data_IF_606041176776
#
_entry.id   IF_606041176776
#
_cell.length_a   1.000
_cell.length_b   1.000
_cell.length_c   1.000
_cell.angle_alpha   90.00
_cell.angle_beta   90.00
_cell.angle_gamma   90.00
#
_symmetry.space_group_name_H-M   'P 1'
#
loop_
_entity.id
_entity.type
_entity.pdbx_description
1 polymer ?
#
# COMPACT_ATOMS: atom_id res chain seq x y z
N UNK A 1 0.80 8.67 -12.34
CA UNK A 1 0.45 8.23 -11.25
C UNK A 1 -0.86 7.39 -11.84
N UNK A 2 -1.52 6.33 -11.40
CA UNK A 2 -2.93 5.36 -11.59
C UNK A 2 -3.68 5.39 -10.52
N UNK A 3 -3.16 6.48 -9.67
CA UNK A 3 -4.30 7.04 -8.29
C UNK A 3 -4.74 8.26 -8.55
N UNK A 4 -5.41 8.93 -8.31
CA UNK A 4 -6.47 10.09 -7.78
C UNK A 4 -7.10 10.30 -6.40
N UNK A 5 -7.28 11.24 -5.66
CA UNK A 5 -8.23 11.49 -4.97
C UNK A 5 -9.47 12.07 -5.22
N UNK A 6 -10.94 12.42 -4.77
CA UNK A 6 -11.19 13.26 -5.23
C UNK A 6 -12.52 13.57 -4.05
N UNK A 7 -12.01 14.79 -3.52
CA UNK A 7 -12.39 15.17 -2.14
C UNK A 7 -14.08 14.81 -1.96
N UNK A 8 -14.66 15.22 -3.21
CA UNK A 8 -16.14 15.53 -3.29
C UNK A 8 -16.68 13.59 -2.70
N UNK A 9 -16.38 12.90 -2.88
CA UNK A 9 -16.70 11.35 -2.58
C UNK A 9 -15.57 10.39 -1.47
N UNK A 10 -14.88 11.42 -0.88
CA UNK A 10 -13.84 11.25 -0.18
C UNK A 10 -13.20 9.85 -0.30
N UNK A 11 -12.82 9.26 -1.42
CA UNK A 11 -12.32 8.34 -1.84
C UNK A 11 -11.17 8.59 -3.24
N UNK A 12 -10.40 7.19 -3.01
CA UNK A 12 -9.27 6.99 -4.21
C UNK A 12 -9.87 6.70 -5.39
N UNK A 13 -9.42 6.58 -6.71
CA UNK A 13 -10.04 6.24 -7.67
C UNK A 13 -8.64 5.94 -8.48
N UNK A 14 -8.92 4.49 -9.43
CA UNK A 14 -7.77 4.87 -9.92
C UNK A 14 -7.90 5.26 -11.67
N UNK A 15 -6.80 5.49 -12.24
CA UNK A 15 -7.26 5.95 -13.48
C UNK A 15 -8.45 5.09 -14.66
N UNK A 16 -8.34 3.93 -14.82
CA UNK A 16 -9.59 2.57 -15.09
C UNK A 16 -10.66 2.82 -14.47
N UNK A 17 -10.80 3.04 -13.67
CA UNK A 17 -12.35 3.38 -12.91
C UNK A 17 -12.43 4.73 -13.18
N UNK A 18 -11.74 5.81 -12.94
CA UNK A 18 -12.52 7.62 -13.90
C UNK A 18 -12.74 7.12 -15.10
N UNK A 19 -12.00 6.78 -16.25
CA UNK A 19 -11.68 6.56 -16.93
C UNK A 19 -13.49 5.63 -17.62
N UNK A 20 -13.85 4.57 -16.99
CA UNK A 20 -15.29 4.26 -16.89
C UNK A 20 -15.96 4.76 -16.28
N UNK A 21 -16.12 5.85 -15.96
CA UNK A 21 -16.76 6.58 -15.08
C UNK A 21 -17.59 8.05 -16.16
N UNK A 22 -16.43 8.53 -16.67
CA UNK A 22 -16.65 9.40 -17.99
C UNK A 22 -16.92 8.59 -19.00
N UNK A 23 -16.80 7.58 -19.44
CA UNK A 23 -17.46 6.91 -20.63
C UNK A 23 -18.91 6.47 -20.57
N UNK A 24 -19.14 6.63 -19.36
CA UNK A 24 -20.24 5.73 -18.74
C UNK A 24 -21.31 7.61 -18.57
N UNK A 25 -21.07 8.45 -18.12
CA UNK A 25 -21.58 9.54 -18.13
C UNK A 25 -21.38 11.25 -18.54
N UNK A 26 -20.83 10.81 -20.23
CA UNK A 26 -20.90 11.62 -21.29
C UNK A 26 -21.20 13.14 -20.95
N UNK A 27 -20.13 13.65 -20.60
CA UNK A 27 -19.97 15.72 -20.73
C UNK A 27 -19.66 15.87 -19.88
N UNK A 28 -20.09 15.73 -18.46
CA UNK A 28 -20.03 16.83 -17.09
C UNK A 28 -18.74 16.55 -16.06
N UNK A 29 -17.93 15.94 -16.59
CA UNK A 29 -16.86 15.20 -15.93
C UNK A 29 -15.62 15.96 -15.62
N UNK A 30 -15.12 16.58 -16.84
CA UNK A 30 -14.20 17.09 -17.04
C UNK A 30 -13.07 18.12 -15.73
N UNK A 31 -14.13 18.33 -15.09
CA UNK A 31 -13.84 19.52 -13.75
C UNK A 31 -13.87 19.13 -12.45
N UNK A 32 -13.53 17.52 -12.46
CA UNK A 32 -13.02 16.90 -11.12
C UNK A 32 -12.19 17.62 -10.65
N UNK A 33 -12.31 18.02 -9.11
CA UNK A 33 -10.62 18.89 -8.52
C UNK A 33 -10.11 17.54 -7.93
N UNK A 34 -9.33 17.08 -8.83
CA UNK A 34 -8.41 15.17 -8.53
C UNK A 34 -7.09 16.42 -7.82
N UNK A 35 -6.70 15.26 -6.50
CA UNK A 35 -6.04 15.33 -6.19
C UNK A 35 -5.21 14.21 -5.80
N UNK A 36 -3.61 14.87 -5.68
CA UNK A 36 -2.91 13.06 -5.06
C UNK A 36 -2.62 13.12 -3.64
N UNK A 37 -3.18 11.82 -3.39
CA UNK A 37 -3.64 11.16 -2.09
C UNK A 37 -2.69 11.35 -1.37
N UNK A 38 -0.96 11.64 -1.75
CA UNK A 38 -0.13 11.51 -0.64
C UNK A 38 0.22 12.89 -0.22
N UNK A 39 0.39 14.01 -1.68
CA UNK A 39 0.63 15.66 -1.27
C UNK A 39 -0.10 16.29 -1.23
N UNK A 40 -1.80 15.84 -1.73
CA UNK A 40 -2.45 17.07 -2.09
C UNK A 40 -2.44 18.01 -2.91
N UNK A 41 -1.41 17.86 -3.58
CA UNK A 41 -1.68 18.42 -5.09
C UNK A 41 -2.38 18.26 -6.01
N UNK A 42 -3.24 19.20 -6.83
CA UNK A 42 -3.82 19.09 -8.01
C UNK A 42 -3.21 18.52 -9.12
N UNK A 43 -4.37 17.55 -10.03
CA UNK A 43 -3.26 16.38 -10.74
C UNK A 43 -4.62 16.70 -12.05
N UNK A 44 -3.85 16.49 -13.44
CA UNK A 44 -4.27 16.32 -14.34
C UNK A 44 -4.56 15.06 -14.82
N UNK A 45 -5.79 14.69 -15.10
CA UNK A 45 -6.11 13.31 -16.05
C UNK A 45 -6.24 13.60 -17.07
N UNK A 46 -5.06 12.47 -17.87
CA UNK A 46 -4.70 11.89 -18.91
C UNK A 46 -5.64 10.73 -19.38
N UNK A 47 -5.83 10.33 -20.89
CA UNK A 47 -6.50 9.00 -20.88
C UNK A 47 -4.80 8.17 -21.66
N UNK A 48 -4.53 7.39 -20.51
CA UNK A 48 -3.26 6.39 -20.86
C UNK A 48 -3.81 5.29 -21.39
N UNK A 49 -2.67 4.72 -21.80
CA UNK A 49 -2.64 3.38 -22.39
C UNK A 49 -2.19 2.22 -21.32
N UNK A 50 -2.83 1.23 -21.78
CA UNK A 50 -2.63 -0.36 -20.97
C UNK A 50 -1.27 -0.33 -20.81
N UNK A 51 -0.58 0.54 -22.02
CA UNK A 51 0.99 -0.01 -21.54
C UNK A 51 1.75 0.76 -20.85
N UNK A 52 1.24 1.78 -20.31
CA UNK A 52 1.32 3.33 -19.77
C UNK A 52 0.95 3.60 -18.56
N UNK A 53 0.79 2.40 -17.69
CA UNK A 53 0.15 2.66 -16.23
C UNK A 53 -0.18 3.67 -15.31
N UNK A 54 1.18 4.15 -15.44
CA UNK A 54 1.86 5.23 -14.72
C UNK A 54 1.50 6.85 -14.98
N UNK A 55 0.72 6.59 -16.30
CA UNK A 55 0.60 8.09 -17.36
C UNK A 55 -1.04 8.55 -16.68
N UNK A 56 -1.60 8.13 -15.82
CA UNK A 56 -3.57 8.64 -16.30
C UNK A 56 -3.02 9.24 -15.11
N UNK A 57 -2.49 10.16 -13.91
CA UNK A 57 -2.24 11.22 -13.84
C UNK A 57 -0.86 11.96 -13.47
N UNK A 58 -1.08 12.75 -13.54
CA UNK A 58 0.41 13.82 -13.57
C UNK A 58 0.24 15.13 -12.93
N UNK A 59 0.87 15.47 -11.65
CA UNK A 59 0.63 16.55 -10.70
C UNK A 59 0.44 18.10 -12.20
N UNK A 60 -0.33 18.77 -11.82
CA UNK A 60 -0.45 19.90 -12.52
C UNK A 60 0.40 21.33 -12.63
N UNK A 61 1.02 21.46 -11.71
CA UNK A 61 2.35 21.96 -11.35
C UNK A 61 3.78 21.77 -11.90
N UNK A 62 3.45 20.62 -12.77
CA UNK A 62 5.02 19.61 -13.45
C UNK A 62 5.61 18.95 -11.99
N UNK A 63 5.32 18.78 -10.96
CA UNK A 63 6.09 18.69 -10.16
C UNK A 63 6.04 16.89 -10.04
N UNK A 64 7.25 15.85 -9.51
CA UNK A 64 7.62 14.87 -9.16
C UNK A 64 6.42 14.03 -8.54
N UNK A 65 6.26 12.93 -9.75
CA UNK A 65 5.67 12.02 -9.00
C UNK A 65 5.90 11.15 -7.94
N UNK A 66 5.17 11.19 -6.70
CA UNK A 66 4.81 10.81 -5.62
C UNK A 66 5.47 9.57 -5.21
N UNK A 67 5.14 8.64 -5.92
CA UNK A 67 4.71 7.15 -6.22
C UNK A 67 6.35 6.86 -7.28
N UNK A 68 6.99 7.80 -7.98
CA UNK A 68 7.88 7.14 -8.52
C UNK A 68 9.20 7.48 -7.44
N UNK A 69 10.34 6.46 -7.33
CA UNK A 69 11.37 6.34 -6.37
C UNK A 69 12.63 5.50 -7.66
N UNK A 70 13.61 5.93 -7.49
CA UNK A 70 14.39 5.35 -8.46
C UNK A 70 14.90 3.88 -8.39
N UNK A 71 14.63 3.67 -7.18
CA UNK A 71 14.90 1.85 -6.74
C UNK A 71 13.80 1.23 -6.85
N UNK A 72 12.41 1.46 -7.33
CA UNK A 72 11.12 0.69 -7.21
C UNK A 72 11.01 0.33 -8.74
N UNK A 73 10.69 -1.11 -8.63
CA UNK A 73 10.43 -1.83 -9.95
C UNK A 73 8.64 -0.97 -10.27
N UNK A 74 8.60 -0.66 -11.26
CA UNK A 74 6.98 -0.72 -12.05
C UNK A 74 5.98 -1.23 -11.56
N UNK A 75 6.51 -2.61 -11.19
CA UNK A 75 5.25 -4.02 -10.38
C UNK A 75 4.99 -3.64 -9.17
N UNK A 76 6.22 -2.93 -8.14
CA UNK A 76 6.40 -2.82 -6.90
C UNK A 76 5.38 -1.69 -6.45
N UNK A 77 6.02 -0.62 -7.22
CA UNK A 77 4.94 0.55 -7.54
C UNK A 77 3.51 0.55 -7.37
N UNK A 78 3.12 -0.07 -8.46
CA UNK A 78 1.84 -0.66 -9.12
C UNK A 78 1.48 -1.53 -7.94
N UNK A 79 2.03 -2.02 -6.83
CA UNK A 79 0.85 -2.63 -5.73
C UNK A 79 0.72 -1.70 -4.79
N UNK A 80 2.43 -0.92 -4.60
CA UNK A 80 1.76 0.44 -3.95
C UNK A 80 0.59 1.50 -3.81
N UNK A 81 0.66 1.69 -5.44
CA UNK A 81 -0.69 2.57 -5.40
C UNK A 81 -1.94 1.94 -5.70
N UNK A 82 -1.93 0.61 -5.61
CA UNK A 82 -3.27 -0.13 -5.83
C UNK A 82 -3.67 -0.26 -4.04
N UNK A 83 -2.60 -0.83 -3.28
CA UNK A 83 -2.52 -0.67 -1.66
C UNK A 83 -3.13 0.71 -0.92
N UNK A 84 -2.30 1.53 -1.63
CA UNK A 84 -2.80 3.04 -0.79
C UNK A 84 -4.20 3.57 -1.08
N UNK A 85 -4.78 2.98 -2.26
CA UNK A 85 -6.47 3.09 -3.01
C UNK A 85 -7.38 2.44 -2.06
N UNK A 86 -6.32 0.81 -1.43
CA UNK A 86 -7.51 -0.07 -0.79
C UNK A 86 -7.35 -0.12 0.93
N UNK A 87 -6.40 0.66 0.95
CA UNK A 87 -6.51 1.12 2.65
C UNK A 87 -6.87 2.32 2.68
N UNK A 88 -6.94 3.62 1.74
CA UNK A 88 -7.45 4.88 2.14
C UNK A 88 -9.07 4.59 1.90
N UNK A 89 -9.50 3.46 1.08
CA UNK A 89 -10.98 3.56 0.78
C UNK A 89 -11.68 2.95 2.36
N UNK A 90 -10.73 1.60 2.40
CA UNK A 90 -11.40 0.86 3.57
C UNK A 90 -11.45 1.56 4.79
N UNK A 91 -10.32 2.49 5.27
CA UNK A 91 -10.51 3.08 6.47
C UNK A 91 -11.19 4.51 6.70
N UNK A 92 -11.30 4.94 5.66
CA UNK A 92 -12.51 6.32 5.01
C UNK A 92 -14.00 5.57 5.42
N UNK A 93 -14.37 4.57 4.68
CA UNK A 93 -15.51 3.92 5.01
C UNK A 93 -16.07 3.25 6.06
N UNK A 94 -14.82 3.02 6.44
CA UNK A 94 -15.14 2.65 8.34
C UNK A 94 -15.47 3.15 9.60
N UNK A 95 -14.49 4.47 9.60
CA UNK A 95 -14.08 5.50 9.94
C UNK A 95 -14.83 7.00 9.71
N UNK A 96 -14.77 7.23 8.36
CA UNK A 96 -15.42 8.25 8.49
C UNK A 96 -14.81 9.46 9.00
N UNK A 97 -13.87 9.50 8.70
CA UNK A 97 -12.47 10.38 9.28
C UNK A 97 -11.54 10.92 8.43
N UNK A 98 -10.81 12.07 8.33
CA UNK A 98 -9.69 12.11 7.02
C UNK A 98 -8.92 11.35 7.75
N UNK A 99 -8.37 10.55 6.61
CA UNK A 99 -7.36 9.58 5.95
C UNK A 99 -5.81 10.29 6.02
N UNK A 100 -4.69 10.19 6.32
CA UNK A 100 -3.37 10.65 6.44
C UNK A 100 -3.03 9.74 5.88
N UNK A 101 -2.32 9.74 4.65
CA UNK A 101 -1.56 8.61 3.83
C UNK A 101 -0.63 8.93 3.22
N UNK A 102 0.82 8.33 3.61
CA UNK A 102 1.80 8.59 2.86
C UNK A 102 2.56 7.33 2.17
N UNK A 103 3.55 7.52 1.39
CA UNK A 103 4.71 6.18 0.93
C UNK A 103 5.39 6.13 0.97
N UNK A 104 6.76 5.21 1.27
CA UNK A 104 8.21 5.18 1.53
C UNK A 104 8.65 6.06 2.39
N UNK A 105 7.78 6.42 3.64
CA UNK A 105 7.96 6.93 4.60
C UNK A 105 8.63 6.10 5.88
N UNK A 106 9.49 6.92 6.59
CA UNK A 106 10.10 6.28 7.85
C UNK A 106 8.86 5.99 9.09
N UNK A 107 9.02 4.76 9.61
CA UNK A 107 8.72 4.42 11.14
C UNK A 107 9.92 4.34 12.18
N UNK A 108 9.54 5.14 13.22
CA UNK A 108 10.37 5.13 14.29
C UNK A 108 11.56 6.52 13.97
N UNK A 109 12.90 6.37 14.88
CA UNK A 109 13.73 7.47 15.01
C UNK A 109 14.86 6.91 14.22
N UNK A 110 15.62 7.81 13.52
CA UNK A 110 17.20 7.62 12.69
C UNK A 110 18.13 6.35 13.03
N UNK A 111 18.31 6.06 14.14
CA UNK A 111 18.87 5.12 15.12
C UNK A 111 18.09 3.86 14.80
N UNK A 112 16.60 3.55 14.38
CA UNK A 112 15.99 2.44 14.76
C UNK A 112 14.84 3.13 14.09
N UNK A 113 14.69 2.82 12.83
CA UNK A 113 13.99 3.01 11.44
C UNK A 113 13.94 1.70 10.38
N UNK A 114 12.48 1.69 10.01
CA UNK A 114 11.82 1.00 8.81
C UNK A 114 11.28 1.98 7.79
N UNK A 115 11.04 1.93 6.47
CA UNK A 115 10.94 2.53 5.66
C UNK A 115 9.44 1.48 5.13
N UNK A 116 8.40 2.35 5.70
CA UNK A 116 7.19 1.30 5.54
C UNK A 116 6.98 1.75 3.79
N UNK A 117 6.20 0.63 2.82
CA UNK A 117 5.82 0.95 1.74
C UNK A 117 4.42 1.69 1.26
N UNK A 118 3.28 1.85 2.38
CA UNK A 118 2.21 2.54 2.68
C UNK A 118 2.69 3.09 4.44
N UNK A 119 2.15 3.99 4.60
CA UNK A 119 2.42 4.45 6.17
C UNK A 119 0.89 5.29 6.39
N UNK A 120 -0.10 5.24 6.82
CA UNK A 120 -1.41 5.95 7.07
C UNK A 120 -1.16 6.41 9.03
N UNK A 121 -1.56 7.82 9.60
CA UNK A 121 -0.94 8.52 10.11
C UNK A 121 -2.36 8.65 11.06
N UNK A 122 -3.63 8.58 10.19
CA UNK A 122 -4.92 9.40 10.82
C UNK A 122 -5.92 8.18 9.99
N UNK A 123 -6.50 8.14 10.60
CA UNK A 123 -7.09 8.03 12.14
C UNK A 123 -6.46 7.12 13.06
N UNK A 124 -5.87 6.38 12.08
CA UNK A 124 -4.79 5.36 12.68
C UNK A 124 -3.46 5.38 12.41
N UNK A 125 -2.78 4.74 13.03
CA UNK A 125 -0.75 4.41 12.51
C UNK A 125 -1.29 2.76 12.39
N UNK A 126 -1.09 2.69 10.84
CA UNK A 126 -0.99 1.45 9.96
C UNK A 126 0.23 1.40 9.03
N UNK A 127 0.92 0.41 9.14
CA UNK A 127 1.87 0.32 8.34
C UNK A 127 1.49 -0.84 7.13
N UNK A 128 1.72 -0.58 6.02
CA UNK A 128 1.48 -1.90 4.86
C UNK A 128 2.74 -2.22 4.09
N UNK A 129 3.16 -3.22 4.40
CA UNK A 129 4.59 -3.57 3.72
C UNK A 129 4.13 -4.68 2.29
N UNK A 130 4.43 -4.49 1.79
CA UNK A 130 4.64 -5.10 0.25
C UNK A 130 5.80 -5.55 0.30
N UNK A 131 5.98 -7.22 -0.45
CA UNK A 131 6.59 -7.55 -0.36
C UNK A 131 6.70 -8.87 -2.14
N UNK A 132 7.41 -8.09 -2.77
CA UNK A 132 7.42 -8.53 -4.76
C UNK A 132 8.79 -9.36 -4.89
N UNK A 133 9.76 -8.54 -4.96
CA UNK A 133 11.31 -9.42 -5.39
C UNK A 133 12.28 -9.88 -4.39
N UNK A 134 12.13 -9.33 -3.01
CA UNK A 134 12.89 -9.32 -2.00
C UNK A 134 13.18 -11.04 -1.45
N UNK A 135 15.06 -10.87 -1.86
CA UNK A 135 14.97 -12.14 -1.04
C UNK A 135 14.90 -12.35 0.68
N UNK A 136 14.81 -11.41 1.09
CA UNK A 136 14.34 -11.86 3.12
C UNK A 136 13.23 -10.74 3.14
N UNK A 137 12.68 -11.10 4.20
CA UNK A 137 11.28 -10.43 4.36
C UNK A 137 11.72 -9.78 5.84
N UNK A 138 12.39 -9.95 6.89
CA UNK A 138 13.07 -9.89 7.64
C UNK A 138 12.15 -8.93 8.74
N UNK A 139 11.13 -9.99 9.12
CA UNK A 139 10.08 -9.41 9.49
C UNK A 139 10.11 -9.21 11.30
N UNK A 140 10.95 -9.87 11.61
CA UNK A 140 11.77 -10.05 12.87
C UNK A 140 11.88 -8.70 13.52
N UNK A 141 12.23 -7.83 12.27
CA UNK A 141 13.10 -6.99 12.88
C UNK A 141 12.24 -5.59 12.05
N UNK A 142 11.62 -5.87 11.42
CA UNK A 142 10.64 -4.77 10.99
C UNK A 142 9.41 -4.59 11.76
N UNK A 143 8.46 -5.77 11.89
CA UNK A 143 7.56 -5.78 12.79
C UNK A 143 7.98 -5.09 14.21
N UNK A 144 8.80 -5.47 15.22
CA UNK A 144 9.34 -4.74 15.65
C UNK A 144 9.67 -3.32 16.27
N UNK A 145 10.05 -2.73 14.85
CA UNK A 145 10.61 -1.18 15.22
C UNK A 145 8.81 -0.57 14.74
N UNK A 146 8.04 -1.37 13.96
CA UNK A 146 6.25 -1.03 13.88
C UNK A 146 5.86 -0.75 15.05
N UNK A 147 6.14 -2.45 15.66
CA UNK A 147 4.97 -1.58 17.27
C UNK A 147 5.55 -1.13 18.09
N UNK A 148 7.37 -1.17 18.28
CA UNK A 148 7.80 -0.20 19.51
C UNK A 148 7.21 1.19 18.87
N UNK A 149 6.46 1.66 17.80
CA UNK A 149 6.23 2.95 17.66
C UNK A 149 4.37 2.98 17.26
N UNK A 150 4.00 2.35 18.32
CA UNK A 150 2.58 1.95 18.38
C UNK A 150 1.92 1.72 16.66
N UNK A 151 2.46 1.29 15.66
CA UNK A 151 1.74 1.11 14.32
C UNK A 151 1.07 -0.29 14.72
N UNK A 152 -0.17 -0.07 13.78
CA UNK A 152 -0.59 -1.76 13.17
C UNK A 152 0.03 -2.13 12.04
N UNK A 153 0.36 -3.02 11.54
CA UNK A 153 0.93 -3.75 10.24
C UNK A 153 -0.24 -4.14 9.54
N UNK A 154 -0.30 -4.65 8.23
CA UNK A 154 -0.49 -5.19 6.93
C UNK A 154 0.49 -5.94 6.36
N UNK A 155 0.74 -7.06 5.78
CA UNK A 155 1.80 -7.93 4.88
C UNK A 155 1.14 -8.28 3.73
N UNK A 156 1.27 -7.44 2.53
CA UNK A 156 0.87 -7.30 1.42
C UNK A 156 1.76 -8.10 0.27
N UNK A 157 1.55 -9.52 -0.09
CA UNK A 157 2.49 -10.08 -1.11
C UNK A 157 1.79 -10.16 -2.81
N UNK A 158 2.91 -10.05 -3.44
CA UNK A 158 2.68 -10.11 -5.13
C UNK A 158 2.74 -11.28 -4.86
N UNK A 159 1.50 -11.63 -5.75
CA UNK A 159 0.92 -13.12 -6.42
C UNK A 159 2.28 -14.05 -6.94
N UNK A 160 2.70 -13.24 -8.14
CA UNK A 160 3.48 -13.06 -9.22
C UNK A 160 5.46 -12.71 -8.36
N UNK A 161 5.17 -12.64 -7.17
CA UNK A 161 6.62 -12.53 -6.55
C UNK A 161 7.41 -13.32 -6.27
N UNK A 162 8.74 -13.30 -5.49
CA UNK A 162 9.61 -14.67 -5.42
C UNK A 162 9.03 -15.45 -4.50
N UNK A 163 8.25 -14.70 -2.97
CA UNK A 163 7.42 -15.56 -2.47
C UNK A 163 6.39 -15.83 -2.75
N UNK A 164 6.16 -17.25 -2.44
CA UNK A 164 4.51 -17.70 -2.30
C UNK A 164 3.44 -17.23 -1.66
N UNK A 165 2.30 -15.97 -1.14
CA UNK A 165 1.56 -15.48 -0.38
C UNK A 165 0.99 -16.74 0.04
N UNK A 166 0.23 -18.00 -0.36
CA UNK A 166 -0.46 -18.85 0.59
C UNK A 166 1.21 -19.49 1.47
N UNK A 167 2.16 -20.18 0.62
CA UNK A 167 3.33 -20.54 1.73
C UNK A 167 3.71 -19.71 2.72
N UNK A 168 3.93 -18.35 2.77
CA UNK A 168 4.65 -17.49 3.77
C UNK A 168 3.39 -17.50 4.87
N UNK A 169 2.13 -17.57 4.26
CA UNK A 169 0.69 -17.39 5.71
C UNK A 169 0.79 -18.61 6.20
N UNK A 170 1.37 -20.08 5.69
CA UNK A 170 1.27 -21.29 6.64
C UNK A 170 2.49 -21.46 7.76
N UNK A 171 3.44 -20.04 7.20
CA UNK A 171 4.72 -20.32 7.95
C UNK A 171 4.24 -19.18 9.44
N UNK A 172 3.24 -18.35 8.61
CA UNK A 172 2.93 -17.15 10.04
C UNK A 172 1.80 -18.00 10.81
N UNK A 173 0.70 -19.20 10.36
CA UNK A 173 -0.02 -19.52 11.15
C UNK A 173 0.42 -20.48 12.01
N UNK A 174 1.86 -20.69 11.68
CA UNK A 174 2.55 -21.48 12.67
C UNK A 174 2.77 -20.39 14.44
N UNK A 175 2.58 -19.44 14.45
CA UNK A 175 3.18 -18.53 15.32
C UNK A 175 1.91 -17.65 15.63
N UNK A 176 1.12 -17.38 14.35
CA UNK A 176 -0.14 -16.21 14.76
C UNK A 176 -0.91 -16.54 14.30
N UNK A 177 -2.36 -16.80 14.27
CA UNK A 177 -3.63 -16.83 13.17
C UNK A 177 -3.73 -15.61 12.31
N UNK A 178 -3.03 -15.05 11.83
CA UNK A 178 -3.00 -14.48 10.83
C UNK A 178 -2.95 -14.71 9.23
N UNK A 179 -3.79 -13.71 8.17
CA UNK A 179 -3.94 -14.16 7.05
C UNK A 179 -3.17 -12.87 6.54
N UNK A 180 -2.72 -13.45 5.08
CA UNK A 180 -1.61 -11.89 4.81
C UNK A 180 -2.62 -11.61 3.58
N UNK A 181 -2.00 -10.26 2.75
CA UNK A 181 -2.70 -9.48 2.06
C UNK A 181 -2.34 -10.02 0.51
N UNK A 182 -2.94 -9.85 -0.75
CA UNK A 182 -2.48 -10.27 -1.89
C UNK A 182 -2.51 -9.17 -2.73
N UNK A 183 -1.60 -9.36 -3.69
CA UNK A 183 -1.81 -8.48 -4.76
C UNK A 183 -1.63 -8.89 -5.94
N UNK A 184 -2.31 -8.83 -7.02
CA UNK A 184 -2.50 -9.48 -8.42
C UNK A 184 -2.15 -8.78 -9.62
N UNK A 185 -0.78 -8.37 -9.99
CA UNK A 185 -0.80 -7.42 -11.15
C UNK A 185 -1.56 -7.69 -12.83
N UNK A 186 -2.15 -8.99 -12.94
CA UNK A 186 -2.49 -9.27 -13.83
C UNK A 186 -4.53 -8.56 -13.39
N UNK A 187 -4.88 -8.94 -12.64
CA UNK A 187 -6.16 -8.34 -12.23
C UNK A 187 -6.20 -6.94 -11.85
N UNK A 188 -5.48 -6.30 -11.02
CA UNK A 188 -5.05 -5.11 -10.81
C UNK A 188 -6.06 -5.46 -9.00
N UNK A 189 -6.39 -6.58 -8.66
CA UNK A 189 -6.68 -6.49 -7.01
C UNK A 189 -5.92 -6.42 -6.12
N UNK A 190 -6.30 -5.91 -4.78
CA UNK A 190 -5.65 -5.98 -3.53
C UNK A 190 -6.55 -6.63 -2.63
N UNK A 191 -6.07 -7.43 -2.02
CA UNK A 191 -6.58 -8.02 -0.98
C UNK A 191 -5.56 -7.61 0.56
N UNK A 192 -6.08 -6.58 1.87
CA UNK A 192 -5.28 -6.58 2.28
C UNK A 192 -5.25 -7.60 3.59
N UNK A 193 -5.82 -8.83 3.77
CA UNK A 193 -5.24 -9.50 4.74
C UNK A 193 -6.32 -9.01 6.07
N UNK A 194 -5.19 -9.38 7.32
CA UNK A 194 -5.48 -9.22 8.10
C UNK A 194 -4.83 -8.25 9.16
N UNK A 195 -5.15 -6.61 9.89
CA UNK A 195 -4.57 -5.63 10.33
C UNK A 195 -4.22 -6.52 11.58
N UNK A 196 -3.17 -6.13 12.42
CA UNK A 196 -2.01 -7.09 13.62
C UNK A 196 -1.23 -5.83 14.49
N UNK A 197 -1.14 -6.37 15.29
CA UNK A 197 -0.59 -5.76 16.46
C UNK A 197 0.33 -6.59 17.09
N UNK A 198 1.14 -5.91 17.92
CA UNK A 198 2.39 -6.71 18.93
C UNK A 198 1.60 -7.79 19.34
N UNK A 199 0.28 -7.53 19.50
CA UNK A 199 -0.77 -7.92 20.86
C UNK A 199 -0.97 -9.70 20.40
N UNK A 200 -1.19 -9.65 18.47
CA UNK A 200 -1.78 -10.75 18.16
C UNK A 200 0.07 -11.38 17.43
N UNK A 201 0.76 -10.68 16.64
CA UNK A 201 2.02 -11.47 16.52
C UNK A 201 3.58 -10.54 17.08
N UNK A 202 3.69 -11.24 18.28
CA UNK A 202 5.18 -10.95 18.71
C UNK A 202 5.82 -12.02 18.22
N UNK A 203 7.03 -11.71 17.62
CA UNK A 203 8.06 -12.42 16.51
C UNK A 203 8.87 -12.43 17.80
N UNK A 204 8.98 -13.87 19.39
CA UNK A 204 9.82 -13.63 20.08
C UNK A 204 11.00 -15.04 19.49
N UNK A 205 12.37 -14.89 20.10
CA UNK A 205 13.30 -15.87 20.00
C UNK A 205 12.68 -17.34 19.84
N UNK A 206 11.50 -17.46 20.30
CA UNK A 206 11.54 -19.08 20.45
C UNK A 206 10.64 -19.25 18.34
N UNK A 207 10.12 -18.04 18.72
CA UNK A 207 9.07 -17.93 17.37
C UNK A 207 9.71 -18.09 15.93
N UNK A 208 10.92 -17.45 16.21
CA UNK A 208 12.22 -16.73 15.16
C UNK A 208 12.74 -18.59 14.52
N UNK A 209 12.50 -18.91 15.86
CA UNK A 209 13.31 -20.35 14.95
C UNK A 209 12.60 -21.53 15.15
N UNK A 210 11.12 -21.07 14.44
CA UNK A 210 10.06 -21.83 13.90
C UNK A 210 9.49 -21.22 12.43
N UNK A 211 9.81 -20.11 11.91
CA UNK A 211 9.87 -19.36 11.09
C UNK A 211 11.08 -19.96 10.18
N UNK A 212 11.00 -20.03 8.66
CA UNK A 212 12.71 -19.64 7.96
C UNK A 212 13.21 -18.83 8.19
N UNK A 213 14.75 -18.88 8.01
CA UNK A 213 15.19 -17.59 8.21
C UNK A 213 14.77 -16.45 7.48
N UNK A 214 14.62 -16.76 6.24
CA UNK A 214 14.42 -15.07 4.90
C UNK A 214 13.23 -15.08 5.44
N UNK A 215 12.41 -15.58 6.31
CA UNK A 215 11.08 -14.54 6.95
C UNK A 215 11.43 -13.84 8.22
N UNK A 216 11.91 -14.58 9.13
CA UNK A 216 12.58 -14.08 10.18
C UNK A 216 13.61 -12.76 10.89
N UNK A 217 14.47 -13.52 10.10
CA UNK A 217 16.01 -12.83 9.78
C UNK A 217 16.43 -12.07 8.87
#
# INVERSE_FOLDING_TARGET
>A
MIVANYDMLGRIFTGPELQLLIEENSHDLFDWPLTCPICNRQLTYQSASLERPFTYFSHSDGSADCFETKSTSDEHRLAIEYTVKALYNRISEVTGEPVVIDVEKWIGTREKFVIADVRVTSPLNIAAEIFYKTERLALGRRLRTVFANDFKSYLVFHTNGKHNPNRIERYLQQVAPIRVGRFDANTREVTLGDLFSAEQVTLSRSDRDRLPNYIAR
#
